data_IF_902069344232
#
_entry.id   IF_902069344232
#
_cell.length_a   1.000
_cell.length_b   1.000
_cell.length_c   1.000
_cell.angle_alpha   90.00
_cell.angle_beta   90.00
_cell.angle_gamma   90.00
#
_symmetry.space_group_name_H-M   'P 1'
#
loop_
_entity.id
_entity.type
_entity.pdbx_description
1 polymer ?
#
# COMPACT_ATOMS: atom_id res chain seq x y z
N UNK A 1 19.16 67.65 -57.48
CA UNK A 1 18.05 66.29 -56.93
C UNK A 1 19.07 65.06 -56.24
N UNK A 2 18.04 64.53 -55.19
CA UNK A 2 18.60 63.12 -54.97
C UNK A 2 20.11 62.96 -54.67
N UNK A 3 20.30 63.10 -53.54
CA UNK A 3 21.28 62.11 -53.23
C UNK A 3 21.40 60.96 -52.46
N UNK A 4 21.66 59.82 -53.48
CA UNK A 4 21.45 58.29 -53.05
C UNK A 4 22.38 57.78 -52.40
N UNK A 5 22.15 57.11 -50.97
CA UNK A 5 22.82 56.12 -50.30
C UNK A 5 22.90 54.74 -50.21
N UNK A 6 24.09 54.86 -50.84
CA UNK A 6 24.28 53.10 -51.40
C UNK A 6 24.48 52.48 -49.69
N UNK A 7 22.97 51.10 -49.83
CA UNK A 7 23.64 50.43 -48.68
C UNK A 7 24.17 49.33 -49.01
N UNK A 8 24.84 48.80 -48.09
CA UNK A 8 25.93 47.11 -48.17
C UNK A 8 24.63 46.24 -48.17
N UNK A 9 24.39 45.13 -48.90
CA UNK A 9 23.68 43.76 -48.90
C UNK A 9 25.07 42.90 -48.06
N UNK A 10 25.35 42.93 -46.86
CA UNK A 10 25.88 41.77 -46.45
C UNK A 10 25.57 40.51 -46.21
N UNK A 11 26.28 39.36 -47.49
CA UNK A 11 26.44 38.21 -47.86
C UNK A 11 26.29 37.37 -46.86
N UNK A 12 25.23 36.68 -46.35
CA UNK A 12 25.32 35.62 -45.23
C UNK A 12 26.68 34.30 -45.67
N UNK A 13 27.49 33.61 -44.84
CA UNK A 13 28.24 32.85 -45.31
C UNK A 13 27.28 31.51 -44.96
N UNK A 14 27.27 30.56 -45.99
CA UNK A 14 27.13 29.43 -46.27
C UNK A 14 27.19 28.79 -45.06
N UNK A 15 28.04 28.73 -43.97
CA UNK A 15 27.87 28.36 -42.82
C UNK A 15 26.72 28.52 -41.62
N UNK A 16 26.06 29.72 -42.29
CA UNK A 16 25.05 30.30 -41.39
C UNK A 16 23.59 29.07 -41.63
N UNK A 17 23.88 28.73 -43.06
CA UNK A 17 22.37 28.43 -43.83
C UNK A 17 22.55 26.92 -43.42
N UNK A 18 23.53 26.41 -43.33
CA UNK A 18 23.74 24.84 -42.45
C UNK A 18 23.49 24.65 -41.09
N UNK A 19 24.09 25.30 -40.42
CA UNK A 19 23.49 25.70 -38.90
C UNK A 19 22.03 25.35 -38.79
N UNK A 20 21.47 26.26 -39.56
CA UNK A 20 20.04 26.73 -39.26
C UNK A 20 19.27 25.43 -40.17
N UNK A 21 19.62 24.67 -41.21
CA UNK A 21 19.18 23.26 -41.43
C UNK A 21 19.30 22.28 -40.37
N UNK A 22 20.17 22.36 -39.73
CA UNK A 22 20.47 21.45 -38.70
C UNK A 22 19.89 21.69 -37.09
N UNK A 23 19.91 23.36 -37.04
CA UNK A 23 18.92 23.35 -35.94
C UNK A 23 16.97 22.94 -36.16
N UNK A 24 16.96 23.39 -37.72
CA UNK A 24 15.10 22.73 -38.12
C UNK A 24 15.37 20.86 -37.90
N UNK A 25 16.54 20.35 -38.50
CA UNK A 25 16.19 18.85 -38.45
C UNK A 25 16.75 18.24 -36.65
N UNK A 26 17.42 18.81 -36.22
CA UNK A 26 17.36 18.72 -34.21
C UNK A 26 15.93 18.93 -34.03
N UNK A 27 14.86 19.69 -34.62
CA UNK A 27 13.62 20.48 -33.83
C UNK A 27 12.71 19.47 -34.10
N UNK A 28 12.64 19.04 -35.21
CA UNK A 28 11.53 17.75 -35.94
C UNK A 28 12.07 16.33 -35.14
N UNK A 29 12.99 15.81 -34.14
CA UNK A 29 12.51 14.78 -33.76
C UNK A 29 12.07 14.57 -32.11
N UNK A 30 12.01 16.07 -32.00
CA UNK A 30 11.07 16.14 -30.61
C UNK A 30 9.57 16.48 -29.79
N UNK A 31 9.02 15.30 -30.72
CA UNK A 31 7.73 15.03 -30.12
C UNK A 31 7.04 13.67 -30.59
N UNK A 32 7.73 13.02 -31.46
CA UNK A 32 6.85 11.84 -31.00
C UNK A 32 7.23 11.05 -29.59
N UNK A 33 6.94 11.64 -28.69
CA UNK A 33 6.38 11.43 -26.99
C UNK A 33 5.93 10.25 -27.42
N UNK A 34 6.29 8.82 -27.28
CA UNK A 34 6.19 7.48 -27.18
C UNK A 34 5.22 7.96 -25.68
N UNK A 35 4.52 7.69 -25.82
CA UNK A 35 3.88 7.64 -23.93
C UNK A 35 3.79 6.07 -24.34
N UNK A 36 5.20 5.76 -23.59
CA UNK A 36 6.11 4.15 -23.32
C UNK A 36 4.79 4.02 -21.82
N UNK A 37 3.63 4.49 -21.65
CA UNK A 37 2.69 4.07 -20.15
C UNK A 37 3.72 2.43 -19.52
N UNK A 38 4.45 2.85 -18.71
CA UNK A 38 5.46 2.56 -17.38
C UNK A 38 4.47 0.60 -17.30
N UNK A 39 4.83 -0.31 -18.01
CA UNK A 39 4.46 -0.91 -18.50
C UNK A 39 3.26 -1.89 -17.23
N UNK A 40 2.68 -1.76 -16.85
CA UNK A 40 1.52 -2.73 -15.28
C UNK A 40 2.30 -3.66 -15.03
N UNK A 41 2.77 -3.98 -13.79
CA UNK A 41 3.34 -4.78 -13.11
C UNK A 41 2.08 -5.59 -12.34
N UNK A 42 1.76 -6.41 -13.13
CA UNK A 42 0.95 -7.53 -12.85
C UNK A 42 0.94 -8.62 -12.32
N UNK A 43 0.63 -9.75 -11.44
CA UNK A 43 0.72 -11.10 -10.98
C UNK A 43 0.01 -11.87 -12.07
N UNK A 44 0.34 -13.20 -12.52
CA UNK A 44 -0.86 -13.79 -13.46
C UNK A 44 -1.50 -14.67 -12.12
N UNK A 45 -3.01 -14.48 -12.17
CA UNK A 45 -3.95 -14.85 -10.95
C UNK A 45 -3.63 -16.30 -11.11
N UNK A 46 -3.26 -17.24 -11.55
CA UNK A 46 -3.32 -18.58 -11.91
C UNK A 46 -1.83 -19.45 -10.91
N UNK A 47 -0.77 -18.51 -10.66
CA UNK A 47 0.62 -18.82 -9.85
C UNK A 47 0.55 -18.61 -8.46
N UNK A 48 -1.00 -17.95 -8.23
CA UNK A 48 -1.24 -17.98 -6.46
C UNK A 48 -2.20 -19.61 -6.36
N UNK A 49 -1.58 -19.51 -5.27
CA UNK A 49 -2.39 -20.71 -4.92
C UNK A 49 -3.67 -20.92 -4.45
N UNK A 50 -4.64 -22.19 -5.02
CA UNK A 50 -6.18 -22.18 -4.66
C UNK A 50 -6.56 -22.07 -3.38
N UNK A 51 -5.53 -22.95 -2.67
CA UNK A 51 -5.59 -23.24 -1.53
C UNK A 51 -4.87 -22.09 -0.51
N UNK A 52 -4.77 -21.13 0.34
CA UNK A 52 -4.15 -20.44 1.55
C UNK A 52 -4.58 -20.56 2.74
N UNK A 53 -5.37 -21.59 2.79
CA UNK A 53 -5.99 -21.88 4.63
C UNK A 53 -4.62 -22.18 5.40
N UNK A 54 -3.40 -21.68 5.51
CA UNK A 54 -2.32 -22.17 6.73
C UNK A 54 -2.07 -20.96 7.16
N UNK A 55 -1.27 -21.16 7.86
CA UNK A 55 -0.89 -20.59 9.47
C UNK A 55 0.57 -19.58 8.87
N UNK A 56 1.45 -19.44 7.94
CA UNK A 56 1.92 -18.26 7.43
C UNK A 56 1.97 -19.08 5.57
N UNK A 57 1.13 -18.29 4.90
CA UNK A 57 0.97 -18.22 3.52
C UNK A 57 2.58 -17.39 3.08
N UNK A 58 3.27 -17.84 2.03
CA UNK A 58 4.36 -17.46 1.00
C UNK A 58 3.48 -16.69 -0.08
N UNK A 59 3.17 -15.55 -0.06
CA UNK A 59 2.86 -15.36 -1.33
C UNK A 59 3.90 -14.30 -2.37
N UNK A 60 4.06 -15.41 -3.52
CA UNK A 60 5.20 -14.08 -4.34
C UNK A 60 4.12 -13.82 -5.91
N UNK A 61 4.24 -12.09 -5.17
CA UNK A 61 3.86 -11.33 -6.53
C UNK A 61 4.89 -10.84 -7.37
N UNK A 62 4.65 -10.16 -8.93
CA UNK A 62 5.42 -9.08 -9.34
C UNK A 62 5.42 -7.78 -8.69
N UNK A 63 6.94 -7.42 -9.16
CA UNK A 63 7.04 -6.16 -8.86
C UNK A 63 7.95 -5.58 -9.30
N UNK A 64 8.62 -3.86 -9.01
CA UNK A 64 9.72 -3.29 -10.22
C UNK A 64 10.45 -3.94 -10.11
N UNK A 65 11.57 -5.33 -9.57
CA UNK A 65 12.84 -5.68 -9.47
C UNK A 65 12.77 -7.17 -9.92
N UNK A 66 11.39 -7.70 -10.57
CA UNK A 66 10.94 -8.71 -10.51
C UNK A 66 10.54 -9.52 -9.53
N UNK A 67 10.56 -10.58 -8.83
CA UNK A 67 9.31 -11.11 -7.63
C UNK A 67 9.56 -10.66 -6.36
N UNK A 68 8.34 -10.50 -5.76
CA UNK A 68 8.85 -9.90 -4.18
C UNK A 68 7.80 -11.10 -3.18
N UNK A 69 8.43 -12.20 -2.64
CA UNK A 69 7.82 -12.88 -1.75
C UNK A 69 7.22 -12.37 0.06
N UNK A 70 6.20 -12.31 0.11
CA UNK A 70 5.59 -11.95 1.73
C UNK A 70 5.48 -13.23 2.35
N UNK A 71 5.47 -13.15 3.22
CA UNK A 71 4.91 -13.98 4.38
C UNK A 71 3.68 -13.96 5.44
N UNK A 72 2.19 -14.16 4.95
CA UNK A 72 1.34 -13.68 5.19
C UNK A 72 0.60 -14.73 6.57
N UNK A 73 0.49 -14.30 7.45
CA UNK A 73 0.36 -14.83 8.63
C UNK A 73 -1.39 -14.69 8.75
N UNK A 74 -1.74 -15.65 9.91
CA UNK A 74 -2.86 -16.01 10.41
C UNK A 74 -2.91 -15.44 11.20
N UNK A 75 -3.84 -14.87 11.99
CA UNK A 75 -4.16 -14.16 13.59
C UNK A 75 -4.63 -15.49 14.66
N UNK A 76 -5.38 -16.84 13.91
CA UNK A 76 -5.57 -18.02 14.66
C UNK A 76 -4.61 -19.20 14.52
N UNK A 77 -3.39 -18.43 14.27
CA UNK A 77 -2.06 -19.63 13.90
C UNK A 77 -2.29 -20.70 15.06
N UNK A 78 -2.03 -21.80 15.04
CA UNK A 78 -2.04 -23.11 16.03
C UNK A 78 -0.51 -22.40 17.23
N UNK A 79 0.66 -21.87 16.15
CA UNK A 79 1.78 -21.13 17.00
C UNK A 79 1.38 -19.57 18.29
N UNK A 80 -0.02 -19.25 18.04
CA UNK A 80 -0.03 -18.36 18.71
C UNK A 80 -0.78 -19.30 20.01
N UNK A 81 -0.84 -18.41 21.48
CA UNK A 81 -1.42 -19.08 22.80
C UNK A 81 -3.11 -18.81 22.07
N UNK A 82 -4.47 -19.51 22.63
CA UNK A 82 -5.19 -19.17 22.44
C UNK A 82 -5.96 -18.07 23.24
N UNK A 83 -6.01 -16.53 22.73
CA UNK A 83 -6.52 -15.77 23.86
C UNK A 83 -5.50 -14.73 23.84
N UNK A 84 -4.17 -14.66 23.20
CA UNK A 84 -3.23 -13.86 22.97
C UNK A 84 -3.37 -12.84 22.42
N UNK A 85 -2.87 -11.41 22.45
CA UNK A 85 -3.04 -10.30 21.45
C UNK A 85 -3.03 -10.54 20.20
N UNK A 86 -2.33 -11.46 19.88
CA UNK A 86 -2.00 -11.60 18.35
C UNK A 86 -3.55 -12.65 17.18
N UNK A 87 -4.33 -13.44 18.45
CA UNK A 87 -5.49 -13.53 17.98
C UNK A 87 -6.71 -12.59 18.17
N UNK A 88 -6.33 -11.86 19.00
CA UNK A 88 -7.36 -10.82 19.20
C UNK A 88 -7.43 -9.39 18.45
N UNK A 89 -6.33 -9.21 18.33
CA UNK A 89 -5.86 -7.55 17.96
C UNK A 89 -5.01 -7.66 17.19
N UNK A 90 -4.35 -9.07 16.73
CA UNK A 90 -3.09 -9.41 15.68
C UNK A 90 -3.54 -8.53 14.15
N UNK A 91 -4.39 -8.17 13.69
CA UNK A 91 -4.90 -7.76 12.41
C UNK A 91 -3.51 -6.70 11.75
N UNK A 92 -3.43 -5.39 12.73
CA UNK A 92 -2.26 -4.60 12.17
C UNK A 92 -0.69 -5.31 12.08
N UNK A 93 -0.34 -5.89 13.08
CA UNK A 93 0.81 -6.43 13.74
C UNK A 93 1.55 -7.05 12.45
N UNK A 94 0.20 -8.25 12.17
CA UNK A 94 -0.06 -9.22 10.94
C UNK A 94 0.27 -8.62 9.43
N UNK A 95 0.13 -7.38 9.40
CA UNK A 95 0.07 -6.86 8.07
C UNK A 95 1.05 -6.21 8.16
N UNK A 96 1.94 -5.40 8.72
CA UNK A 96 2.81 -4.87 9.48
C UNK A 96 3.81 -5.99 9.24
N UNK A 97 3.72 -7.07 9.95
CA UNK A 97 5.10 -8.17 9.74
C UNK A 97 5.37 -8.54 8.02
N UNK A 98 3.78 -8.64 7.38
CA UNK A 98 3.92 -8.94 6.21
C UNK A 98 4.71 -8.16 5.26
N UNK A 99 4.61 -6.89 5.18
CA UNK A 99 4.74 -5.98 3.90
C UNK A 99 6.94 -6.04 4.72
N UNK A 100 6.98 -5.61 5.60
CA UNK A 100 8.17 -6.09 6.47
C UNK A 100 9.06 -7.37 5.69
N UNK A 101 8.17 -8.49 5.95
CA UNK A 101 8.82 -9.67 5.42
C UNK A 101 9.19 -9.63 3.72
N UNK A 102 8.44 -8.94 3.22
CA UNK A 102 8.87 -8.58 1.53
C UNK A 102 9.66 -7.59 1.53
N UNK A 103 9.97 -6.89 2.45
CA UNK A 103 10.68 -5.42 1.99
C UNK A 103 12.31 -5.16 2.92
N UNK A 104 12.59 -6.15 3.73
CA UNK A 104 12.91 -5.89 4.95
C UNK A 104 14.42 -7.25 4.97
N UNK A 105 15.64 -7.17 4.68
CA UNK A 105 16.51 -8.39 5.12
C UNK A 105 16.72 -8.89 6.25
N UNK A 106 16.57 -7.48 7.04
CA UNK A 106 17.00 -7.57 8.69
C UNK A 106 15.59 -8.64 9.20
N UNK A 107 14.16 -7.72 9.10
CA UNK A 107 13.09 -8.56 9.54
C UNK A 107 12.11 -9.13 8.44
N UNK A 108 12.84 -9.54 7.43
CA UNK A 108 11.80 -10.93 6.33
C UNK A 108 11.71 -12.15 7.65
N UNK A 109 11.93 -12.62 8.58
CA UNK A 109 11.88 -13.84 9.52
C UNK A 109 11.03 -13.31 10.53
N UNK A 110 10.61 -12.52 10.93
CA UNK A 110 10.08 -11.53 12.34
C UNK A 110 8.78 -12.55 11.62
N UNK A 111 8.21 -12.62 13.32
CA UNK A 111 6.90 -13.20 13.45
C UNK A 111 5.99 -11.81 13.86
N UNK A 112 4.47 -11.68 13.77
CA UNK A 112 3.99 -10.72 14.69
C UNK A 112 3.85 -10.76 16.07
N UNK A 113 4.59 -11.92 16.93
CA UNK A 113 5.36 -11.65 18.16
C UNK A 113 6.21 -10.79 18.48
N UNK A 114 7.59 -11.07 17.02
CA UNK A 114 8.94 -10.10 17.31
C UNK A 114 8.56 -8.76 17.02
N UNK A 115 7.67 -8.30 15.99
CA UNK A 115 6.88 -7.22 15.09
C UNK A 115 6.21 -6.31 16.81
N UNK A 116 5.52 -7.48 17.39
CA UNK A 116 4.57 -6.31 18.65
C UNK A 116 5.38 -6.23 19.69
N UNK A 117 6.59 -7.25 20.10
CA UNK A 117 7.48 -7.02 21.36
C UNK A 117 8.60 -6.28 21.58
N UNK A 118 9.15 -6.37 19.97
CA UNK A 118 10.81 -6.10 19.94
C UNK A 118 9.97 -4.94 19.04
N UNK A 119 9.94 -5.04 17.94
CA UNK A 119 9.95 -3.78 16.70
C UNK A 119 9.42 -2.53 17.27
N UNK A 120 7.66 -2.55 17.66
CA UNK A 120 6.82 -1.65 17.88
C UNK A 120 7.39 -0.88 19.63
N UNK A 121 8.25 -1.54 20.03
CA UNK A 121 8.73 -1.06 21.69
C UNK A 121 10.04 -0.55 20.99
N UNK A 122 10.77 -1.39 20.23
CA UNK A 122 12.11 -0.31 20.16
C UNK A 122 11.70 1.21 19.12
N UNK A 123 10.65 1.35 18.38
CA UNK A 123 10.30 2.44 17.76
C UNK A 123 9.27 2.95 18.39
N UNK A 124 8.66 3.13 19.00
CA UNK A 124 7.60 4.24 19.98
C UNK A 124 8.02 4.19 21.26
N UNK A 125 8.86 3.70 22.25
CA UNK A 125 9.91 4.10 22.89
C UNK A 125 9.21 2.94 24.41
N UNK A 126 9.74 2.45 25.26
CA UNK A 126 9.25 1.63 26.16
C UNK A 126 8.07 2.12 26.97
N UNK A 127 7.96 3.05 26.98
CA UNK A 127 7.02 4.21 28.06
C UNK A 127 5.46 3.93 27.01
N UNK A 128 5.39 4.37 25.88
CA UNK A 128 4.10 4.51 25.29
C UNK A 128 3.67 2.79 24.81
N UNK A 129 4.71 2.23 24.76
CA UNK A 129 5.00 0.77 24.57
C UNK A 129 4.34 -0.32 26.00
N UNK A 130 4.56 0.19 26.75
CA UNK A 130 4.48 -0.24 28.47
C UNK A 130 2.70 0.40 28.66
N UNK A 131 2.16 1.61 27.94
CA UNK A 131 1.13 2.04 28.29
C UNK A 131 0.44 1.37 27.51
N UNK A 132 0.22 0.78 26.11
CA UNK A 132 -0.80 -0.23 25.76
C UNK A 132 -0.60 -1.61 26.51
N UNK A 133 0.43 -2.12 26.22
CA UNK A 133 1.04 -3.68 26.78
C UNK A 133 0.83 -4.12 27.74
N UNK A 134 0.98 -3.19 29.18
CA UNK A 134 0.60 -3.52 30.45
C UNK A 134 -0.87 -3.99 30.72
N UNK A 135 -1.94 -3.25 29.98
CA UNK A 135 -3.11 -2.97 30.19
C UNK A 135 -3.73 -4.35 29.95
N UNK A 136 -5.05 -4.69 30.73
CA UNK A 136 -5.98 -6.21 30.27
C UNK A 136 -5.88 -6.51 28.78
N UNK A 137 -5.99 -7.15 28.17
CA UNK A 137 -6.07 -7.91 27.10
C UNK A 137 -6.72 -7.23 26.05
N UNK A 138 -8.20 -7.11 26.58
CA UNK A 138 -9.11 -6.23 25.78
C UNK A 138 -9.35 -4.99 25.71
N UNK A 139 -8.26 -4.48 26.60
CA UNK A 139 -8.28 -2.81 26.71
C UNK A 139 -6.97 -2.57 25.72
N UNK A 140 -5.87 -3.21 26.04
CA UNK A 140 -4.81 -3.45 24.25
C UNK A 140 -5.29 -2.98 23.29
N UNK A 141 -4.58 -2.40 22.66
CA UNK A 141 -4.77 -2.08 21.01
C UNK A 141 -4.40 -2.22 20.12
N UNK A 142 -4.67 -2.91 19.01
CA UNK A 142 -3.43 -2.92 17.64
C UNK A 142 -2.75 -1.29 17.24
N UNK A 143 -1.62 -1.96 16.65
CA UNK A 143 -0.79 -0.26 16.31
C UNK A 143 -1.82 0.09 15.23
N UNK A 144 -1.99 1.59 14.93
CA UNK A 144 -2.48 2.24 14.07
C UNK A 144 -1.70 2.41 12.87
N UNK A 145 -2.39 2.71 11.92
CA UNK A 145 -2.05 2.71 10.43
C UNK A 145 -0.88 4.05 10.28
N UNK A 146 -0.87 4.98 11.75
CA UNK A 146 -0.21 5.94 11.87
C UNK A 146 1.63 5.23 12.83
N UNK A 147 0.91 4.44 13.29
CA UNK A 147 2.00 3.61 13.95
C UNK A 147 2.90 2.41 13.15
N UNK A 148 2.20 2.04 12.08
CA UNK A 148 2.47 1.14 11.19
C UNK A 148 3.52 2.01 9.99
N UNK A 149 2.78 3.43 9.35
CA UNK A 149 3.82 4.13 8.54
C UNK A 149 4.77 4.55 9.50
N UNK A 150 5.15 5.18 10.79
CA UNK A 150 6.31 4.84 11.95
C UNK A 150 7.32 4.15 11.88
N UNK A 151 6.65 2.89 12.24
CA UNK A 151 7.64 1.48 11.70
C UNK A 151 8.03 1.79 10.52
N UNK A 152 7.45 1.95 9.31
CA UNK A 152 8.22 1.52 7.86
C UNK A 152 9.31 2.54 8.22
N UNK A 153 8.95 3.73 7.83
CA UNK A 153 10.14 4.74 7.85
C UNK A 153 11.14 4.56 8.91
N UNK A 154 11.28 3.89 10.20
CA UNK A 154 12.28 3.39 10.73
C UNK A 154 12.94 2.01 10.35
N UNK A 155 12.01 1.15 9.75
CA UNK A 155 13.29 0.11 8.83
C UNK A 155 13.03 0.40 7.59
N UNK A 156 13.35 2.00 7.16
CA UNK A 156 14.44 2.57 5.71
C UNK A 156 13.05 2.49 4.61
N UNK A 157 11.67 1.85 4.86
CA UNK A 157 10.99 1.77 3.96
C UNK A 157 9.99 2.90 3.77
N UNK A 158 10.19 3.51 2.35
CA UNK A 158 9.25 4.99 2.15
C UNK A 158 7.82 4.47 2.33
N UNK A 159 7.27 5.62 2.51
CA UNK A 159 5.39 5.00 2.60
C UNK A 159 5.02 6.66 2.94
N UNK A 160 3.77 6.29 2.01
CA UNK A 160 2.69 7.49 2.39
C UNK A 160 1.44 7.06 3.15
N UNK A 161 1.07 7.65 4.06
CA UNK A 161 -0.40 7.25 4.73
C UNK A 161 -1.23 8.61 4.19
N UNK A 162 -2.09 8.24 3.86
CA UNK A 162 -3.42 8.89 3.22
C UNK A 162 -4.39 8.49 4.61
N UNK A 163 -4.77 9.70 5.22
CA UNK A 163 -6.27 9.37 5.96
C UNK A 163 -7.31 9.93 5.46
N UNK A 164 -7.72 11.08 4.99
CA UNK A 164 -8.80 11.89 3.90
C UNK A 164 -8.79 11.38 2.71
N UNK A 165 -9.94 10.54 2.28
CA UNK A 165 -10.02 10.46 0.59
C UNK A 165 -11.31 10.63 0.49
N UNK A 166 -11.58 10.67 -1.00
CA UNK A 166 -13.09 10.36 -1.89
C UNK A 166 -13.23 9.26 -2.21
N UNK A 167 -14.29 8.29 -2.34
CA UNK A 167 -14.07 7.19 -3.15
C UNK A 167 -13.39 6.77 -4.30
N UNK A 168 -13.77 7.59 -4.72
CA UNK A 168 -13.25 7.69 -6.39
C UNK A 168 -11.80 7.83 -6.91
N UNK A 169 -11.30 8.41 -5.56
CA UNK A 169 -9.69 8.95 -5.88
C UNK A 169 -9.01 8.26 -5.08
N UNK A 170 -9.61 7.45 -4.01
CA UNK A 170 -8.66 5.95 -3.67
C UNK A 170 -8.53 5.31 -4.37
N UNK A 171 -9.86 4.87 -4.98
CA UNK A 171 -9.75 3.71 -6.11
C UNK A 171 -8.56 3.97 -7.27
N UNK A 172 -9.01 4.89 -7.48
CA UNK A 172 -8.11 5.14 -8.69
C UNK A 172 -6.30 5.24 -8.55
N UNK A 173 -5.75 5.99 -7.13
CA UNK A 173 -4.65 6.01 -6.41
C UNK A 173 -4.21 4.56 -6.08
N UNK A 174 -4.64 4.04 -5.59
CA UNK A 174 -4.76 2.49 -5.08
C UNK A 174 -4.56 1.53 -6.48
N UNK A 175 -5.46 1.56 -7.14
CA UNK A 175 -5.17 0.64 -8.23
C UNK A 175 -3.46 1.56 -9.09
N UNK A 176 -3.43 2.68 -9.34
CA UNK A 176 -2.03 2.85 -9.63
C UNK A 176 -1.12 2.78 -9.06
N UNK A 177 -0.77 2.82 -7.67
CA UNK A 177 0.31 2.56 -7.08
C UNK A 177 0.02 0.90 -7.35
N UNK A 178 -1.08 -0.09 -6.99
CA UNK A 178 -1.01 -1.54 -7.24
C UNK A 178 0.13 -2.38 -8.13
N UNK A 179 -0.56 -1.25 -9.12
CA UNK A 179 0.48 -1.59 -10.43
C UNK A 179 1.48 -1.58 -11.19
N UNK A 180 2.34 -0.53 -9.99
CA UNK A 180 3.71 -0.28 -9.85
C UNK A 180 4.37 -1.28 -8.93
N UNK A 181 3.55 -2.44 -8.74
CA UNK A 181 4.19 -3.38 -7.96
C UNK A 181 4.43 -3.26 -6.21
N UNK A 182 3.80 -2.53 -5.79
CA UNK A 182 4.32 -2.04 -4.50
C UNK A 182 3.01 -2.44 -3.76
N UNK A 183 3.19 -2.73 -2.13
CA UNK A 183 1.63 -2.82 -1.74
C UNK A 183 1.05 -1.57 -1.29
N UNK A 184 -0.22 -1.70 -0.93
CA UNK A 184 -1.11 -0.99 0.06
C UNK A 184 -1.52 -1.41 1.35
N UNK A 185 -0.98 -0.68 2.82
CA UNK A 185 -1.57 -1.43 3.68
C UNK A 185 -3.32 -0.07 4.34
N UNK A 186 -4.63 -1.09 4.28
CA UNK A 186 -5.77 -0.32 4.20
C UNK A 186 -6.47 -0.74 6.25
N UNK A 187 -7.05 -0.18 6.19
CA UNK A 187 -7.91 -0.20 7.68
C UNK A 187 -9.10 -0.52 7.17
N UNK A 188 -10.31 -1.48 7.16
CA UNK A 188 -11.90 -1.58 6.85
C UNK A 188 -12.64 -1.94 7.74
N UNK A 189 -13.89 -1.77 7.91
CA UNK A 189 -14.82 -1.67 8.81
C UNK A 189 -15.45 -2.82 8.24
N UNK A 190 -16.61 -3.60 9.47
CA UNK A 190 -17.72 -4.68 9.46
C UNK A 190 -18.79 -4.02 8.62
N UNK A 191 -18.86 -2.64 8.26
CA UNK A 191 -19.97 -1.55 7.97
C UNK A 191 -19.45 -1.43 6.62
N UNK A 192 -20.57 -1.60 5.69
CA UNK A 192 -20.43 -0.61 3.83
C UNK A 192 -20.24 0.77 4.73
N UNK A 193 -19.72 2.02 3.32
CA UNK A 193 -19.33 3.05 3.72
C UNK A 193 -19.46 3.72 2.02
N UNK A 194 -20.61 4.76 2.11
CA UNK A 194 -20.65 5.55 0.65
C UNK A 194 -19.61 7.60 0.90
N UNK A 195 -18.98 7.64 0.48
CA UNK A 195 -18.17 9.05 1.25
C UNK A 195 -18.02 8.99 2.42
N UNK A 196 -17.58 8.10 3.30
CA UNK A 196 -16.98 8.61 4.68
C UNK A 196 -18.71 8.42 5.74
N UNK A 197 -19.64 8.35 4.98
CA UNK A 197 -21.04 7.78 5.67
C UNK A 197 -21.17 6.42 5.76
N UNK A 198 -21.10 5.44 6.99
CA UNK A 198 -21.17 4.09 7.23
C UNK A 198 -22.92 3.70 6.89
N UNK A 199 -22.74 2.84 6.46
CA UNK A 199 -24.27 2.05 6.02
C UNK A 199 -24.61 0.70 7.30
N UNK A 200 -25.05 -0.13 6.27
CA UNK A 200 -25.23 -1.73 6.92
C UNK A 200 -23.97 -2.20 7.38
N UNK A 201 -24.41 -3.23 8.64
CA UNK A 201 -23.25 -4.22 9.03
C UNK A 201 -23.09 -5.19 7.96
N UNK A 202 -22.75 -5.99 7.38
CA UNK A 202 -22.55 -7.14 6.60
C UNK A 202 -20.81 -8.34 6.96
N UNK A 203 -20.83 -7.74 8.05
CA UNK A 203 -19.64 -8.61 8.46
C UNK A 203 -18.49 -9.20 7.62
N UNK A 204 -18.43 -8.74 6.27
CA UNK A 204 -17.57 -9.25 5.06
C UNK A 204 -15.87 -9.28 5.09
N UNK A 205 -15.77 -8.37 5.66
CA UNK A 205 -14.11 -8.20 5.65
C UNK A 205 -13.55 -7.94 6.57
N UNK A 206 -14.23 -8.21 8.26
CA UNK A 206 -14.20 -7.86 9.55
C UNK A 206 -15.39 -8.02 10.33
N UNK A 207 -14.82 -8.52 11.50
CA UNK A 207 -16.39 -8.26 12.77
C UNK A 207 -16.37 -7.22 13.36
N UNK A 208 -15.72 -6.47 12.92
CA UNK A 208 -15.01 -4.86 13.78
C UNK A 208 -13.86 -4.03 12.69
N UNK A 209 -13.23 -3.61 12.99
CA UNK A 209 -12.07 -2.99 12.36
C UNK A 209 -10.95 -4.08 11.95
N UNK A 210 -10.28 -3.77 11.24
CA UNK A 210 -9.25 -4.85 10.22
C UNK A 210 -8.49 -4.22 9.66
N UNK A 211 -7.12 -4.42 10.22
CA UNK A 211 -6.44 -4.27 9.20
C UNK A 211 -5.99 -5.25 8.02
N UNK A 212 -5.44 -5.06 6.41
CA UNK A 212 -5.14 -5.71 5.43
C UNK A 212 -4.13 -5.22 4.97
N UNK A 213 -3.47 -5.98 3.73
CA UNK A 213 -2.63 -5.78 2.78
C UNK A 213 -2.78 -5.74 1.35
N UNK A 214 -2.93 -5.34 0.63
CA UNK A 214 -3.03 -5.18 -0.83
C UNK A 214 -1.64 -5.66 -1.49
N UNK A 215 -1.51 -6.82 -2.00
CA UNK A 215 0.18 -7.37 -2.28
C UNK A 215 0.07 -6.54 -3.96
N UNK A 216 -0.97 -6.55 -4.72
CA UNK A 216 -0.62 -5.87 -5.84
C UNK A 216 -2.06 -6.07 -6.59
N UNK A 217 -1.86 -6.00 -7.94
CA UNK A 217 -2.91 -6.21 -8.91
C UNK A 217 -2.95 -7.68 -10.02
N UNK A 218 -3.99 -8.04 -10.13
CA UNK A 218 -3.54 -9.25 -11.01
C UNK A 218 -3.70 -8.82 -12.52
N UNK A 219 -3.17 -9.57 -13.63
CA UNK A 219 -3.37 -9.59 -14.84
C UNK A 219 -5.12 -9.63 -15.48
N UNK A 220 -6.54 -10.22 -14.42
CA UNK A 220 -7.46 -9.98 -14.50
C UNK A 220 -8.15 -9.14 -13.74
N UNK A 221 -7.42 -7.93 -13.54
CA UNK A 221 -8.00 -6.54 -12.86
C UNK A 221 -8.80 -6.96 -11.48
N UNK A 222 -8.08 -7.95 -10.49
CA UNK A 222 -8.27 -8.22 -9.71
C UNK A 222 -7.21 -7.66 -8.35
N UNK A 223 -7.69 -7.33 -7.45
CA UNK A 223 -6.39 -6.74 -5.95
C UNK A 223 -6.21 -8.18 -5.69
N UNK A 224 -4.97 -8.71 -5.14
CA UNK A 224 -4.50 -9.76 -4.28
C UNK A 224 -4.49 -9.11 -3.05
N UNK A 225 -5.27 -9.55 -2.19
CA UNK A 225 -5.84 -9.02 -0.96
C UNK A 225 -5.23 -10.10 0.58
N UNK A 226 -4.08 -9.77 1.30
CA UNK A 226 -3.40 -10.71 2.08
C UNK A 226 -4.30 -10.26 4.08
N UNK A 227 -4.73 -11.28 4.31
CA UNK A 227 -5.87 -11.67 4.97
C UNK A 227 -5.81 -10.20 6.21
N UNK A 228 -5.44 -10.58 7.88
CA UNK A 228 -5.17 -11.58 8.22
C UNK A 228 -5.70 -12.86 9.00
N UNK A 229 -7.05 -12.37 8.91
CA UNK A 229 -8.24 -13.32 9.32
C UNK A 229 -8.59 -14.20 8.42
N UNK A 230 -9.71 -15.46 9.40
CA UNK A 230 -10.42 -16.12 8.90
C UNK A 230 -11.58 -15.80 8.37
N UNK A 231 -12.33 -15.98 7.18
CA UNK A 231 -13.58 -15.29 6.84
C UNK A 231 -14.14 -16.83 6.61
N UNK A 232 -15.29 -16.97 6.75
CA UNK A 232 -16.88 -18.29 5.61
C UNK A 232 -16.74 -18.42 4.45
N UNK A 233 -17.21 -16.91 3.90
CA UNK A 233 -17.00 -17.07 2.71
C UNK A 233 -15.79 -17.30 1.90
N UNK A 234 -14.85 -16.98 2.09
CA UNK A 234 -13.36 -17.66 1.45
C UNK A 234 -13.20 -18.78 1.49
N UNK A 235 -13.78 -19.76 2.18
CA UNK A 235 -13.63 -21.21 2.25
C UNK A 235 -12.23 -21.40 1.96
N UNK A 236 -11.31 -22.13 1.30
CA UNK A 236 -9.99 -22.23 1.16
C UNK A 236 -9.13 -20.95 0.78
N UNK A 237 -9.39 -20.24 0.64
CA UNK A 237 -8.37 -18.88 -0.23
C UNK A 237 -8.70 -17.84 1.63
N UNK A 238 -8.33 -18.12 2.70
CA UNK A 238 -7.94 -17.57 3.90
C UNK A 238 -7.00 -16.44 4.01
N UNK A 239 -5.53 -17.12 3.23
CA UNK A 239 -4.41 -16.00 3.65
C UNK A 239 -4.99 -15.03 2.25
N UNK A 240 -5.42 -15.58 1.14
CA UNK A 240 -5.32 -14.52 -0.08
C UNK A 240 -6.31 -14.73 -0.53
N UNK A 241 -7.07 -13.19 -0.87
CA UNK A 241 -8.52 -13.43 -1.40
C UNK A 241 -8.42 -12.32 -2.79
N UNK A 242 -9.12 -12.71 -3.77
CA UNK A 242 -9.58 -11.64 -4.78
C UNK A 242 -10.73 -10.45 -4.62
N UNK A 243 -10.45 -9.59 -5.30
CA UNK A 243 -11.28 -8.72 -5.53
C UNK A 243 -11.60 -7.06 -6.19
N UNK A 244 -12.19 -6.43 -6.30
CA UNK A 244 -11.75 -5.15 -6.93
C UNK A 244 -11.46 -3.85 -5.84
N UNK A 245 -11.56 -2.90 -6.34
CA UNK A 245 -11.01 -1.57 -5.60
C UNK A 245 -12.59 -0.85 -5.41
N UNK A 246 -12.77 -0.82 -6.47
CA UNK A 246 -14.89 -0.54 -6.39
C UNK A 246 -15.50 -1.12 -5.29
N UNK A 247 -14.88 -2.52 -4.88
CA UNK A 247 -15.68 -3.53 -3.81
C UNK A 247 -14.73 -2.79 -2.73
N UNK A 248 -13.76 -3.13 -2.19
CA UNK A 248 -12.71 -2.58 -1.10
C UNK A 248 -13.27 -1.33 -0.75
N UNK A 249 -13.09 -0.18 -1.24
CA UNK A 249 -13.36 1.30 -0.79
C UNK A 249 -14.66 1.33 -0.14
N UNK A 250 -15.81 0.63 -0.25
CA UNK A 250 -16.90 0.52 0.21
C UNK A 250 -17.18 0.03 1.72
N UNK A 251 -15.48 -0.74 2.05
CA UNK A 251 -15.47 -0.76 3.40
C UNK A 251 -14.26 0.02 4.41
N UNK A 252 -13.52 0.52 3.84
CA UNK A 252 -12.15 0.99 3.96
C UNK A 252 -12.94 2.38 4.32
N UNK A 253 -11.84 2.43 5.85
CA UNK A 253 -12.12 3.71 6.55
C UNK A 253 -12.14 5.15 6.52
N UNK A 254 -12.56 6.10 6.06
CA UNK A 254 -11.56 7.59 5.59
C UNK A 254 -11.94 7.96 6.91
N UNK A 255 -10.59 8.74 7.64
CA UNK A 255 -10.58 9.69 8.77
C UNK A 255 -11.69 10.75 8.61
N UNK A 256 -11.91 11.15 9.29
CA UNK A 256 -12.61 12.72 10.21
C UNK A 256 -11.86 13.33 10.63
N UNK A 257 -10.92 13.07 11.45
CA UNK A 257 -9.27 14.22 12.22
C UNK A 257 -7.65 13.09 12.00
N UNK A 258 -6.87 14.24 12.34
CA UNK A 258 -5.73 13.59 12.63
C UNK A 258 -5.31 12.89 14.04
N UNK A 259 -4.45 12.09 13.82
CA UNK A 259 -4.32 11.49 14.99
C UNK A 259 -2.81 10.85 14.78
N UNK A 260 -1.86 11.71 16.04
CA UNK A 260 -0.58 10.78 16.05
C UNK A 260 -0.49 9.91 17.12
N UNK A 261 -1.45 9.31 17.48
CA UNK A 261 -1.37 8.04 18.18
C UNK A 261 -1.00 6.63 17.34
N UNK A 262 0.26 6.22 17.60
CA UNK A 262 0.65 5.09 17.43
C UNK A 262 -0.35 3.78 17.54
N UNK A 263 -0.91 3.97 18.60
CA UNK A 263 -2.01 2.85 18.67
C UNK A 263 -3.45 3.14 17.91
N UNK A 264 -3.98 1.97 17.80
CA UNK A 264 -5.97 2.17 17.73
C UNK A 264 -6.65 3.30 18.64
N UNK A 265 -6.96 4.28 18.15
CA UNK A 265 -7.74 4.97 19.22
C UNK A 265 -9.43 4.73 18.99
N UNK A 266 -9.73 5.43 17.39
CA UNK A 266 -11.02 5.58 16.84
C UNK A 266 -11.22 5.54 15.54
N UNK A 267 -12.34 5.41 15.19
CA UNK A 267 -12.50 4.79 13.38
C UNK A 267 -12.31 6.35 12.85
N UNK A 268 -12.39 7.78 13.76
CA UNK A 268 -12.55 8.73 13.24
C UNK A 268 -11.01 9.09 12.60
N UNK A 269 -10.14 8.32 13.22
CA UNK A 269 -8.19 8.67 13.25
C UNK A 269 -7.50 7.60 13.49
N UNK A 270 -7.63 6.85 12.89
CA UNK A 270 -7.06 5.31 12.59
C UNK A 270 -7.44 5.03 11.41
N UNK A 271 -8.16 5.27 10.42
CA UNK A 271 -8.59 4.61 9.28
C UNK A 271 -7.23 5.25 8.60
N UNK A 272 -7.90 4.57 6.78
CA UNK A 272 -7.02 5.35 5.30
C UNK A 272 -6.45 4.24 4.86
N UNK A 273 -5.60 4.76 4.78
CA UNK A 273 -4.56 3.71 3.76
C UNK A 273 -3.01 4.13 3.01
N UNK A 274 -2.09 3.06 3.37
CA UNK A 274 -0.74 3.70 3.50
C UNK A 274 0.13 2.61 1.93
N UNK A 275 0.04 3.90 1.43
CA UNK A 275 1.39 3.64 0.16
C UNK A 275 2.62 3.40 0.68
N UNK A 276 3.23 2.16 0.27
CA UNK A 276 4.37 1.62 0.85
C UNK A 276 4.95 1.84 -0.65
N UNK A 277 6.36 2.41 -0.15
CA UNK A 277 7.20 2.54 -1.16
C UNK A 277 6.65 3.24 -3.06
N UNK A 278 6.36 4.06 -2.17
CA UNK A 278 5.28 5.10 -3.70
C UNK A 278 6.05 5.92 -4.24
#
# INVERSE_FOLDING_TARGET
MFFGKKQSKRKMNLSRKIMAFVLAGVLLLSSVGMNVSAQEIVTKKSTISKNTKVDIYKATVQSGNGERTYRVFAQTSKKYKKNSFISLHGCAVCSLTTVLSGYSKKYRNYTPNKTSRILEKKVFGSSRWNANYRKSLGAQRPVSLYGISKVLSYCNISNRYIRFFKDKTAVRQIEKHLKTGNPVIIEVNNRTQKNGRFGSYTNKWSSSKHTMVLLGMTNTGKVIVADSATRKWSGKKQRIKFTTMKELVKYMIPCKSVSTSVYYKSVSSAGGYILVNP
#
